data_IF_297870385444
#
_entry.id   IF_297870385444
#
_cell.length_a   1.000
_cell.length_b   1.000
_cell.length_c   1.000
_cell.angle_alpha   90.00
_cell.angle_beta   90.00
_cell.angle_gamma   90.00
#
_symmetry.space_group_name_H-M   'P 1'
#
loop_
_entity.id
_entity.type
_entity.pdbx_description
1 polymer ?
#
# COMPACT_ATOMS: atom_id res chain seq x y z
N UNK A 1 -6.14 31.28 -0.79
CA UNK A 1 -5.88 31.16 -2.19
C UNK A 1 -6.98 31.14 -3.30
N UNK A 2 -7.21 31.73 -4.27
CA UNK A 2 -8.37 31.65 -5.27
C UNK A 2 -7.54 31.27 -6.60
N UNK A 3 -7.97 30.43 -6.55
CA UNK A 3 -7.59 29.20 -7.87
C UNK A 3 -9.18 28.99 -8.35
N UNK A 4 -8.98 30.03 -9.99
CA UNK A 4 -9.80 30.02 -10.83
C UNK A 4 -9.90 28.67 -11.64
N UNK A 5 -11.45 28.27 -11.31
CA UNK A 5 -11.21 26.55 -11.43
C UNK A 5 -12.21 27.09 -13.25
N UNK A 6 -11.15 26.25 -13.78
CA UNK A 6 -11.35 26.41 -15.00
C UNK A 6 -13.10 25.78 -15.13
N UNK A 7 -14.06 26.54 -16.38
CA UNK A 7 -15.38 26.18 -16.72
C UNK A 7 -15.90 24.94 -16.56
N UNK A 8 -16.13 24.69 -15.01
CA UNK A 8 -16.81 24.15 -14.09
C UNK A 8 -18.44 24.69 -13.81
N UNK A 9 -19.34 23.73 -14.81
CA UNK A 9 -20.65 24.07 -14.80
C UNK A 9 -21.17 24.53 -13.16
N UNK A 10 -21.87 25.63 -12.87
CA UNK A 10 -22.31 26.55 -11.24
C UNK A 10 -22.68 25.15 -10.55
N UNK A 11 -23.57 24.43 -10.70
CA UNK A 11 -24.28 23.43 -9.77
C UNK A 11 -23.35 22.40 -9.57
N UNK A 12 -22.12 21.67 -10.38
CA UNK A 12 -20.85 21.03 -10.12
C UNK A 12 -19.73 21.82 -9.04
N UNK A 13 -19.97 23.53 -8.95
CA UNK A 13 -19.26 24.22 -8.54
C UNK A 13 -19.42 24.13 -6.88
N UNK A 14 -21.00 24.37 -6.67
CA UNK A 14 -20.91 24.25 -5.24
C UNK A 14 -21.05 22.87 -4.38
N UNK A 15 -21.51 21.86 -5.28
CA UNK A 15 -21.23 20.33 -4.93
C UNK A 15 -19.87 20.40 -4.32
N UNK A 16 -19.03 20.80 -5.55
CA UNK A 16 -17.37 20.83 -5.25
C UNK A 16 -17.02 21.20 -3.89
N UNK A 17 -17.57 22.62 -3.83
CA UNK A 17 -17.30 23.37 -2.58
C UNK A 17 -17.63 22.86 -1.44
N UNK A 18 -18.96 22.05 -1.40
CA UNK A 18 -19.11 21.66 -0.34
C UNK A 18 -18.34 20.83 0.34
N UNK A 19 -17.83 19.69 -0.76
CA UNK A 19 -17.04 18.63 -0.48
C UNK A 19 -15.64 18.78 0.18
N UNK A 20 -14.94 19.99 -0.61
CA UNK A 20 -13.28 20.60 -0.31
C UNK A 20 -14.00 21.58 1.19
N UNK A 21 -14.72 22.00 1.17
CA UNK A 21 -14.89 23.16 2.74
C UNK A 21 -15.00 21.70 4.07
N UNK A 22 -15.55 20.62 3.75
CA UNK A 22 -15.49 20.08 4.65
C UNK A 22 -14.44 19.05 4.37
N UNK A 23 -13.40 18.78 3.64
CA UNK A 23 -12.28 17.94 3.20
C UNK A 23 -10.87 18.94 4.34
N UNK A 24 -11.33 20.20 3.96
CA UNK A 24 -10.34 21.21 4.79
C UNK A 24 -10.83 21.45 6.05
N UNK A 25 -12.18 20.96 6.78
CA UNK A 25 -12.61 20.58 8.27
C UNK A 25 -11.81 19.54 8.41
N UNK A 26 -11.90 18.59 8.13
CA UNK A 26 -11.43 17.49 8.37
C UNK A 26 -10.31 17.12 8.54
N UNK A 27 -9.30 18.18 7.60
CA UNK A 27 -7.73 18.18 7.69
C UNK A 27 -7.46 18.90 8.39
N UNK A 28 -8.18 20.27 8.90
CA UNK A 28 -7.31 21.07 10.19
C UNK A 28 -7.81 20.12 11.49
N UNK A 29 -8.42 19.37 11.54
CA UNK A 29 -8.89 18.60 13.15
C UNK A 29 -7.13 17.59 13.46
N UNK A 30 -6.13 18.12 12.60
CA UNK A 30 -5.45 17.70 13.53
C UNK A 30 -4.99 15.96 13.22
N UNK A 31 -3.87 15.74 14.40
CA UNK A 31 -3.72 13.80 14.15
C UNK A 31 -4.73 13.43 14.69
N UNK A 32 -5.83 11.94 14.35
CA UNK A 32 -6.91 11.32 14.77
C UNK A 32 -6.27 10.04 15.43
N UNK A 33 -6.62 9.72 16.76
CA UNK A 33 -6.56 8.36 17.34
C UNK A 33 -7.51 7.17 15.97
N UNK A 34 -8.47 7.15 15.59
CA UNK A 34 -9.00 6.68 14.56
C UNK A 34 -9.19 7.35 13.19
N UNK A 35 -8.69 6.25 12.77
CA UNK A 35 -9.09 5.85 10.92
C UNK A 35 -10.40 6.37 10.64
N UNK A 36 -10.58 7.30 9.55
CA UNK A 36 -12.09 7.59 8.80
C UNK A 36 -12.06 7.69 7.44
N UNK A 37 -13.31 6.40 7.02
CA UNK A 37 -13.72 6.47 5.73
C UNK A 37 -14.85 6.98 5.17
N UNK A 38 -14.94 7.76 4.99
CA UNK A 38 -16.15 8.84 4.43
C UNK A 38 -16.59 8.89 3.67
N UNK A 39 -17.87 8.53 2.80
CA UNK A 39 -18.38 8.26 1.56
C UNK A 39 -19.15 9.80 1.49
N UNK A 40 -19.24 9.90 -0.41
CA UNK A 40 -19.76 10.76 -0.58
C UNK A 40 -20.23 10.29 -1.83
N UNK A 41 -21.57 10.32 -2.06
CA UNK A 41 -22.30 10.57 -3.41
C UNK A 41 -21.68 11.37 -4.56
N UNK A 42 -21.23 10.45 -5.54
CA UNK A 42 -20.43 11.43 -6.62
C UNK A 42 -20.35 10.84 -7.96
N UNK A 43 -20.91 11.21 -8.58
CA UNK A 43 -21.13 11.12 -10.07
C UNK A 43 -20.21 10.84 -10.98
N UNK A 44 -19.69 10.18 -12.02
CA UNK A 44 -18.37 10.01 -12.67
C UNK A 44 -18.46 11.27 -13.36
N UNK A 45 -18.53 12.50 -13.43
CA UNK A 45 -18.67 13.87 -14.36
C UNK A 45 -18.33 14.85 -13.19
N UNK A 46 -18.76 14.72 -11.82
CA UNK A 46 -18.12 15.46 -11.32
C UNK A 46 -16.74 14.71 -10.35
N UNK A 47 -16.52 13.48 -10.57
CA UNK A 47 -15.22 13.00 -10.12
C UNK A 47 -14.32 13.57 -11.25
N UNK A 48 -14.52 13.74 -12.19
CA UNK A 48 -13.20 14.00 -13.23
C UNK A 48 -13.04 15.43 -13.05
N UNK A 49 -13.43 16.38 -12.48
CA UNK A 49 -13.32 17.60 -11.80
C UNK A 49 -12.95 17.96 -10.71
N UNK A 50 -13.35 16.80 -9.49
CA UNK A 50 -12.63 16.61 -8.35
C UNK A 50 -11.18 16.18 -8.19
N UNK A 51 -10.88 15.54 -9.09
CA UNK A 51 -9.75 14.45 -8.89
C UNK A 51 -8.83 15.90 -9.94
N UNK A 52 -8.93 16.60 -10.95
CA UNK A 52 -8.32 17.43 -11.32
C UNK A 52 -7.95 18.35 -10.33
N UNK A 53 -8.42 18.64 -9.30
CA UNK A 53 -8.55 19.63 -8.41
C UNK A 53 -7.63 19.16 -7.37
N UNK A 54 -8.22 17.87 -6.97
CA UNK A 54 -7.29 16.92 -5.85
C UNK A 54 -6.02 16.73 -6.00
N UNK A 55 -5.61 16.71 -7.87
CA UNK A 55 -3.69 16.67 -7.83
C UNK A 55 -3.48 17.98 -7.52
N UNK A 56 -3.88 19.09 -7.88
CA UNK A 56 -3.63 20.37 -8.20
C UNK A 56 -2.97 20.68 -6.28
N UNK A 57 -3.90 19.69 -5.46
CA UNK A 57 -3.37 20.34 -3.93
C UNK A 57 -1.97 19.75 -3.35
N UNK A 58 -1.65 19.08 -3.94
CA UNK A 58 0.13 18.63 -3.91
C UNK A 58 -0.12 17.91 -2.15
N UNK A 59 -1.10 17.58 -1.25
CA UNK A 59 -1.37 17.52 -0.17
C UNK A 59 -1.55 15.94 0.35
N UNK A 60 -1.81 15.48 1.21
CA UNK A 60 -1.58 13.98 2.05
C UNK A 60 -2.63 13.41 1.88
N UNK A 61 -3.93 13.62 1.08
CA UNK A 61 -4.86 13.74 1.15
C UNK A 61 -5.08 12.22 0.25
N UNK A 62 -5.58 10.74 1.08
CA UNK A 62 -5.80 10.21 0.51
C UNK A 62 -7.33 10.20 0.20
N UNK A 63 -7.68 9.52 -0.93
CA UNK A 63 -8.82 9.54 -1.56
C UNK A 63 -9.10 7.67 -2.20
N UNK A 64 -10.27 7.51 -2.77
CA UNK A 64 -10.73 6.52 -2.81
C UNK A 64 -12.02 6.83 -4.22
N UNK A 65 -11.84 6.21 -5.25
CA UNK A 65 -13.20 6.94 -6.50
C UNK A 65 -13.64 5.38 -7.00
N UNK A 66 -14.89 4.83 -6.50
CA UNK A 66 -15.45 3.74 -7.05
C UNK A 66 -16.35 4.10 -8.16
N UNK A 67 -16.22 3.98 -9.25
CA UNK A 67 -16.62 4.20 -10.15
C UNK A 67 -18.22 3.22 -10.88
N UNK A 68 -18.57 1.94 -9.85
CA UNK A 68 -19.21 1.29 -10.40
C UNK A 68 -20.91 0.97 -9.28
N UNK A 69 -20.47 1.99 -8.49
CA UNK A 69 -21.49 2.57 -6.95
C UNK A 69 -21.83 4.36 -6.95
N UNK A 70 -21.02 5.32 -8.01
CA UNK A 70 -20.44 6.61 -7.86
C UNK A 70 -20.32 7.52 -6.75
N UNK A 71 -18.96 6.52 -5.70
CA UNK A 71 -19.26 6.91 -4.46
C UNK A 71 -17.13 7.13 -4.73
N UNK A 72 -17.07 8.40 -4.31
CA UNK A 72 -15.94 9.55 -3.81
C UNK A 72 -15.64 8.92 -1.96
N UNK A 73 -14.47 8.89 -1.65
CA UNK A 73 -14.13 8.29 -0.37
C UNK A 73 -12.76 9.17 -0.05
N UNK A 74 -13.04 9.90 1.11
CA UNK A 74 -11.92 10.66 1.79
C UNK A 74 -11.41 9.39 2.84
N UNK A 75 -10.41 9.14 3.01
CA UNK A 75 -9.84 8.28 3.85
C UNK A 75 -8.60 9.00 4.92
N UNK A 76 -8.67 9.25 6.03
CA UNK A 76 -7.85 9.74 6.47
C UNK A 76 -7.35 9.02 7.62
N UNK A 77 -5.85 8.58 7.79
CA UNK A 77 -5.28 8.23 8.63
C UNK A 77 -5.46 7.86 10.02
N UNK A 78 -5.16 7.47 10.72
CA UNK A 78 -4.71 7.50 12.35
C UNK A 78 -3.27 7.48 12.77
N UNK A 79 -2.65 7.79 13.84
CA UNK A 79 -1.52 7.92 14.06
C UNK A 79 -0.79 6.26 13.89
N UNK A 80 -1.84 5.35 14.89
CA UNK A 80 -1.62 3.93 14.62
C UNK A 80 -1.61 3.25 13.24
N UNK A 81 -2.26 3.59 12.31
CA UNK A 81 -1.99 3.04 11.28
C UNK A 81 -1.16 3.45 10.35
N UNK A 82 -0.33 5.17 10.87
CA UNK A 82 0.73 5.03 9.85
C UNK A 82 1.84 4.44 10.55
N UNK A 83 1.60 4.27 11.99
CA UNK A 83 2.95 4.04 12.24
C UNK A 83 3.36 2.31 11.84
N UNK A 84 2.37 1.56 11.99
CA UNK A 84 1.72 0.24 11.26
C UNK A 84 2.05 0.03 10.30
N UNK A 85 1.87 0.83 8.92
CA UNK A 85 2.42 1.20 7.67
C UNK A 85 4.01 0.93 7.38
N UNK A 86 4.12 2.06 8.20
CA UNK A 86 6.12 2.20 8.32
C UNK A 86 6.49 1.73 8.34
N UNK A 87 6.55 0.85 9.85
CA UNK A 87 6.79 -0.62 10.40
C UNK A 87 6.87 -1.82 9.61
N UNK A 88 5.61 -2.26 9.08
CA UNK A 88 5.25 -3.15 7.87
C UNK A 88 6.43 -2.89 6.83
N UNK A 89 6.50 -1.59 6.29
CA UNK A 89 7.03 -1.26 4.85
C UNK A 89 8.61 -1.95 5.58
N UNK A 90 8.91 -1.12 6.33
CA UNK A 90 10.60 -1.45 7.33
C UNK A 90 11.10 -2.82 7.03
N UNK A 91 10.06 -3.78 7.94
CA UNK A 91 10.46 -5.25 7.51
C UNK A 91 10.24 -6.10 6.32
N UNK A 92 9.31 -5.72 5.73
CA UNK A 92 9.54 -6.24 3.51
C UNK A 92 11.11 -6.04 3.07
N UNK A 93 10.84 -4.41 3.30
CA UNK A 93 12.46 -3.63 2.67
C UNK A 93 13.68 -4.66 3.35
N UNK A 94 13.98 -4.88 4.39
CA UNK A 94 14.50 -5.14 5.12
C UNK A 94 14.84 -6.89 4.79
N UNK A 95 14.18 -7.41 5.13
CA UNK A 95 13.75 -8.95 4.45
C UNK A 95 14.32 -9.13 3.18
N UNK A 96 13.88 -7.82 2.10
CA UNK A 96 13.79 -7.87 0.66
C UNK A 96 15.41 -8.12 0.23
N UNK A 97 16.13 -7.13 0.98
CA UNK A 97 17.49 -6.91 0.60
C UNK A 97 18.40 -7.87 1.81
N UNK A 98 17.75 -8.13 2.67
CA UNK A 98 18.82 -9.44 3.09
C UNK A 98 18.94 -10.39 2.49
N UNK A 99 18.14 -10.69 1.87
CA UNK A 99 17.87 -12.11 0.74
C UNK A 99 18.25 -11.90 -0.21
N UNK A 100 18.61 -10.50 -1.00
CA UNK A 100 19.22 -9.90 -2.47
C UNK A 100 20.51 -9.77 -1.65
N UNK A 101 21.46 -9.37 -0.71
CA UNK A 101 22.66 -9.50 -0.28
C UNK A 101 23.07 -10.99 0.03
N UNK A 102 22.32 -12.05 0.30
CA UNK A 102 22.62 -13.73 0.75
C UNK A 102 23.10 -14.03 -0.85
N UNK A 103 22.86 -13.54 -1.96
CA UNK A 103 22.93 -14.03 -3.43
C UNK A 103 23.97 -13.27 -4.24
N UNK A 104 24.31 -12.07 -3.57
CA UNK A 104 25.18 -10.88 -4.44
C UNK A 104 24.27 -9.81 -5.27
N UNK A 105 23.41 -9.60 -5.29
CA UNK A 105 22.24 -8.81 -6.49
C UNK A 105 21.52 -7.54 -5.23
N UNK A 106 22.29 -7.11 -4.51
CA UNK A 106 22.21 -5.70 -3.83
C UNK A 106 21.69 -4.75 -4.81
N UNK A 107 21.87 -4.84 -5.57
CA UNK A 107 21.33 -3.47 -6.62
C UNK A 107 19.99 -3.80 -7.24
N UNK A 108 19.64 -5.00 -7.27
CA UNK A 108 18.19 -5.54 -7.63
C UNK A 108 17.19 -5.09 -6.67
N UNK A 109 17.39 -5.56 -5.05
CA UNK A 109 16.96 -4.49 -4.23
C UNK A 109 16.56 -3.27 -4.06
N UNK A 110 17.69 -2.68 -4.34
CA UNK A 110 17.39 -0.82 -4.83
C UNK A 110 16.24 -0.64 -5.50
N UNK A 111 16.17 -1.20 -6.57
CA UNK A 111 15.83 -1.19 -7.24
C UNK A 111 14.19 -1.37 -7.26
N UNK A 112 13.77 -1.94 -6.18
CA UNK A 112 12.55 -2.44 -5.79
C UNK A 112 11.70 -1.07 -4.79
N UNK A 113 11.08 -0.16 -5.61
CA UNK A 113 10.46 0.85 -4.84
C UNK A 113 9.26 0.50 -3.64
N UNK A 114 8.98 1.45 -2.78
CA UNK A 114 7.72 1.36 -1.86
C UNK A 114 7.53 2.67 -2.15
N UNK A 115 5.95 2.72 -2.72
CA UNK A 115 5.49 3.64 -2.69
C UNK A 115 4.17 4.47 -1.80
N UNK A 116 4.09 5.47 -1.45
CA UNK A 116 2.73 5.54 -0.05
C UNK A 116 2.11 6.59 -0.91
N UNK A 117 0.89 6.49 -0.38
CA UNK A 117 -0.15 8.05 -1.04
C UNK A 117 0.47 9.50 -0.85
N UNK A 118 0.37 10.45 -2.06
CA UNK A 118 -0.40 10.46 -3.20
C UNK A 118 0.46 9.25 -4.29
N UNK A 119 1.61 9.07 -4.26
CA UNK A 119 1.98 8.42 -5.26
C UNK A 119 2.04 6.87 -6.02
N UNK A 120 0.98 6.07 -4.32
CA UNK A 120 0.34 4.74 -4.95
C UNK A 120 -0.62 4.57 -5.35
N UNK A 121 -0.95 5.70 -6.19
CA UNK A 121 -2.40 6.06 -6.96
C UNK A 121 -2.67 4.59 -8.25
N UNK A 122 -3.50 4.12 -8.14
CA UNK A 122 -3.79 3.21 -8.98
C UNK A 122 -5.18 3.72 -9.82
N UNK A 123 -4.93 3.27 -11.11
CA UNK A 123 -6.50 3.76 -12.01
C UNK A 123 -6.58 2.28 -12.67
N UNK A 124 -8.16 2.67 -13.60
CA UNK A 124 -8.40 1.49 -14.34
C UNK A 124 -7.60 2.38 -15.94
N UNK A 125 -7.79 1.19 -16.59
CA UNK A 125 -7.16 2.23 -18.01
C UNK A 125 -8.48 3.65 -18.57
N UNK A 126 -9.48 3.38 -17.96
CA UNK A 126 -10.58 4.76 -18.60
C UNK A 126 -10.40 5.65 -17.44
N UNK A 127 -9.75 5.66 -16.48
CA UNK A 127 -9.54 6.54 -15.38
C UNK A 127 -10.61 6.55 -14.40
N UNK A 128 -11.44 5.49 -14.54
CA UNK A 128 -13.05 5.93 -13.96
C UNK A 128 -12.82 5.34 -12.96
N UNK A 129 -12.29 4.23 -12.47
CA UNK A 129 -11.67 3.93 -11.20
C UNK A 129 -10.50 4.36 -10.10
N UNK A 130 -10.03 4.91 -9.22
CA UNK A 130 -9.33 5.82 -8.58
C UNK A 130 -9.14 5.50 -7.39
N UNK A 131 -7.74 4.28 -7.12
CA UNK A 131 -7.59 3.91 -5.25
C UNK A 131 -6.57 4.07 -4.93
N UNK A 132 -5.80 4.20 -3.90
CA UNK A 132 -5.06 4.90 -3.12
C UNK A 132 -4.35 3.79 -2.23
N UNK A 133 -4.05 2.78 -2.64
CA UNK A 133 -3.03 2.23 -1.41
C UNK A 133 -2.27 2.30 -0.69
N UNK A 134 -2.11 2.10 0.92
CA UNK A 134 -1.30 2.57 1.76
C UNK A 134 0.06 2.28 1.41
N UNK A 135 0.55 0.90 1.23
CA UNK A 135 1.55 0.87 0.31
C UNK A 135 1.64 0.12 -0.88
N UNK A 136 2.43 0.67 -2.25
CA UNK A 136 2.58 -0.69 -3.10
C UNK A 136 3.93 -0.45 -3.63
N UNK A 137 4.74 -1.74 -3.73
CA UNK A 137 6.07 -2.17 -3.93
C UNK A 137 6.07 -2.77 -5.18
N UNK A 138 6.78 -1.52 -6.03
CA UNK A 138 7.50 -2.99 -7.45
C UNK A 138 8.81 -1.79 -8.20
N UNK A 139 9.25 -2.88 -8.89
CA UNK A 139 10.54 -2.49 -9.68
C UNK A 139 10.12 -1.31 -10.01
N UNK A 140 11.51 -0.78 -10.67
CA UNK A 140 11.57 0.76 -10.97
C UNK A 140 11.01 0.50 -12.87
N UNK A 141 11.56 -0.37 -13.54
CA UNK A 141 11.28 -0.63 -14.72
C UNK A 141 9.93 -1.15 -15.31
N UNK A 142 9.90 -0.22 -15.73
CA UNK A 142 7.97 -0.67 -16.16
C UNK A 142 8.44 -1.83 -17.37
N UNK A 143 7.03 -3.28 -16.89
CA UNK A 143 6.11 -2.59 -16.64
C UNK A 143 5.89 -3.39 -14.89
N UNK A 144 5.04 -2.15 -14.75
CA UNK A 144 4.93 -2.28 -13.08
C UNK A 144 4.07 -3.26 -12.63
N UNK A 145 4.23 -4.59 -12.42
CA UNK A 145 3.88 -5.06 -11.32
C UNK A 145 4.29 -5.18 -10.19
N UNK A 146 3.57 -5.42 -8.65
CA UNK A 146 4.34 -5.68 -7.45
C UNK A 146 3.28 -5.84 -6.83
N UNK A 147 3.59 -5.14 -5.34
CA UNK A 147 2.71 -6.31 -3.67
C UNK A 147 1.79 -4.73 -3.65
N UNK A 148 0.62 -4.79 -2.93
CA UNK A 148 -0.38 -3.96 -3.20
C UNK A 148 -0.36 -4.63 -1.55
N UNK A 149 -0.58 -3.16 -0.44
CA UNK A 149 -0.90 -3.35 0.92
C UNK A 149 -1.98 -2.50 1.17
N UNK A 150 -2.79 -2.77 1.88
CA UNK A 150 -3.68 -1.82 2.46
C UNK A 150 -3.61 -2.27 3.60
N UNK A 151 -3.86 -1.21 4.73
CA UNK A 151 -4.43 -1.74 6.34
C UNK A 151 -5.73 -1.35 6.80
N UNK A 152 -7.04 -2.44 7.07
CA UNK A 152 -8.18 -1.82 6.87
C UNK A 152 -8.57 -1.90 8.28
N UNK A 153 -9.82 -1.16 8.28
CA UNK A 153 -10.60 -0.61 9.69
C UNK A 153 -12.20 -0.72 9.34
N UNK A 154 -12.84 -1.35 10.08
CA UNK A 154 -14.67 -1.09 10.38
C UNK A 154 -14.93 -0.27 8.75
N UNK A 155 -14.73 0.77 8.56
CA UNK A 155 -15.42 1.59 7.42
C UNK A 155 -14.50 1.24 6.14
N UNK A 156 -13.75 0.30 6.08
CA UNK A 156 -12.94 0.10 4.68
C UNK A 156 -13.08 -1.53 4.53
N UNK A 157 -13.46 -2.37 5.74
CA UNK A 157 -13.81 -3.90 5.61
C UNK A 157 -14.40 -4.13 4.83
N UNK A 158 -15.66 -3.72 4.34
CA UNK A 158 -16.79 -4.07 3.43
C UNK A 158 -16.31 -3.97 1.91
N UNK A 159 -15.40 -3.21 1.42
CA UNK A 159 -15.13 -2.76 -0.17
C UNK A 159 -13.35 -3.48 -0.38
N UNK A 160 -12.64 -4.56 1.06
CA UNK A 160 -11.59 -4.20 0.43
C UNK A 160 -11.49 -6.00 0.00
N UNK A 161 -12.64 -6.66 -0.47
CA UNK A 161 -12.66 -7.85 -1.67
C UNK A 161 -12.74 -6.71 -3.30
N UNK A 162 -13.35 -5.69 -3.32
CA UNK A 162 -13.81 -4.94 -4.13
C UNK A 162 -12.22 -4.04 -4.42
N UNK A 163 -11.64 -3.54 -3.81
CA UNK A 163 -10.28 -3.33 -3.65
C UNK A 163 -9.33 -4.31 -4.44
N UNK A 164 -9.27 -5.62 -3.55
CA UNK A 164 -8.14 -6.37 -4.06
C UNK A 164 -8.66 -7.02 -5.83
N UNK A 165 -9.90 -6.95 -6.02
CA UNK A 165 -10.49 -7.31 -7.20
C UNK A 165 -10.06 -6.55 -7.98
N UNK A 166 -10.20 -5.04 -7.68
CA UNK A 166 -9.52 -3.89 -8.54
C UNK A 166 -8.17 -3.66 -9.08
N UNK A 167 -7.72 -4.16 -7.78
CA UNK A 167 -5.97 -4.13 -7.82
C UNK A 167 -5.28 -4.88 -8.82
N UNK A 168 -5.64 -5.99 -8.67
CA UNK A 168 -5.07 -7.35 -9.36
C UNK A 168 -5.46 -7.39 -10.82
N UNK A 169 -7.02 -7.55 -11.10
CA UNK A 169 -7.72 -7.75 -12.03
C UNK A 169 -7.83 -6.33 -13.19
N UNK A 170 -8.16 -4.95 -12.65
CA UNK A 170 -8.21 -3.92 -13.28
C UNK A 170 -7.23 -2.69 -13.59
N UNK A 171 -6.72 -2.43 -12.23
CA UNK A 171 -6.12 -1.75 -12.62
C UNK A 171 -4.60 -1.76 -13.28
N UNK A 172 -4.34 -0.39 -13.61
CA UNK A 172 -2.89 -0.35 -14.96
C UNK A 172 -1.88 -0.72 -13.48
N UNK A 173 -1.50 -1.00 -12.31
CA UNK A 173 -0.38 -1.57 -11.67
C UNK A 173 -0.39 -2.89 -11.63
N UNK A 174 -1.38 -3.91 -12.07
CA UNK A 174 -1.07 -5.09 -12.43
C UNK A 174 -0.69 -5.87 -11.28
N UNK A 175 -1.61 -5.94 -9.90
CA UNK A 175 -0.99 -6.06 -8.72
C UNK A 175 -0.77 -7.29 -8.89
N UNK A 176 0.41 -8.65 -8.51
CA UNK A 176 0.28 -9.53 -8.46
C UNK A 176 0.10 -10.21 -6.71
N UNK A 177 0.44 -9.37 -6.21
CA UNK A 177 -0.64 -9.96 -4.50
C UNK A 177 -0.70 -8.73 -3.97
N UNK A 178 -2.06 -8.90 -3.45
CA UNK A 178 -2.66 -8.12 -2.64
C UNK A 178 -3.16 -8.44 -1.47
N UNK A 179 -2.39 -7.49 0.03
CA UNK A 179 -2.03 -7.67 1.14
C UNK A 179 -3.14 -6.95 2.38
N UNK A 180 -3.99 -7.34 2.84
CA UNK A 180 -4.76 -6.45 3.94
C UNK A 180 -4.64 -7.05 5.58
N UNK A 181 -4.46 -5.81 6.23
CA UNK A 181 -4.19 -5.98 7.55
C UNK A 181 -5.37 -5.32 8.07
N UNK A 182 -6.45 -6.63 8.52
CA UNK A 182 -7.93 -5.78 9.29
C UNK A 182 -7.07 -5.27 10.63
N UNK A 183 -6.95 -4.09 10.62
CA UNK A 183 -6.19 -3.50 12.06
C UNK A 183 -7.03 -2.65 12.55
N UNK A 184 -7.91 -2.13 13.74
CA UNK A 184 -9.25 -1.38 14.21
C UNK A 184 -8.85 -1.17 15.57
N UNK A 185 -7.57 -1.12 16.11
CA UNK A 185 -7.26 -1.09 17.27
C UNK A 185 -8.64 -0.39 18.63
N UNK A 186 -9.17 0.21 17.85
CA UNK A 186 -10.22 1.07 19.00
C UNK A 186 -11.21 0.78 19.33
N UNK A 187 -11.55 -0.50 18.46
CA UNK A 187 -12.83 -1.73 18.81
C UNK A 187 -12.57 -2.57 18.89
N UNK A 188 -11.38 -3.70 18.45
CA UNK A 188 -10.99 -4.65 18.68
C UNK A 188 -9.30 -4.70 18.81
N UNK A 189 -8.56 -5.78 19.57
CA UNK A 189 -7.37 -6.26 19.60
C UNK A 189 -7.12 -7.07 18.05
N UNK A 190 -8.27 -7.93 17.80
CA UNK A 190 -7.91 -8.81 17.29
C UNK A 190 -7.47 -8.05 15.25
N UNK A 191 -6.64 -8.80 14.96
CA UNK A 191 -5.91 -8.47 13.35
C UNK A 191 -5.87 -10.04 12.36
N UNK A 192 -6.43 -9.20 11.67
CA UNK A 192 -6.85 -10.67 10.10
C UNK A 192 -6.13 -10.29 9.66
N UNK A 193 -5.03 -11.10 9.00
CA UNK A 193 -4.11 -11.07 7.83
C UNK A 193 -5.05 -11.76 6.35
N UNK A 194 -5.07 -10.73 5.30
CA UNK A 194 -5.79 -11.62 3.82
C UNK A 194 -4.68 -11.49 2.93
N UNK A 195 -5.05 -11.99 2.13
CA UNK A 195 -4.30 -12.33 0.85
C UNK A 195 -4.74 -12.52 -0.37
N UNK A 196 -4.68 -11.97 -1.37
CA UNK A 196 -5.51 -12.44 -2.49
C UNK A 196 -3.85 -12.39 -3.84
N UNK A 197 -3.78 -13.70 -4.05
CA UNK A 197 -3.44 -13.57 -5.69
C UNK A 197 -4.37 -13.85 -6.75
N UNK A 198 -3.40 -13.39 -8.29
CA UNK A 198 -4.72 -14.28 -9.45
C UNK A 198 -4.42 -16.12 -9.33
N UNK A 199 -5.43 -16.21 -9.23
CA UNK A 199 -5.60 -17.78 -9.68
C UNK A 199 -5.34 -18.02 -11.44
N UNK A 200 -4.05 -18.34 -11.20
CA UNK A 200 -4.02 -18.51 -13.53
C UNK A 200 -4.55 -19.91 -14.18
N UNK A 201 -5.12 -20.86 -12.74
CA UNK A 201 -5.98 -22.30 -13.40
C UNK A 201 -7.19 -22.08 -13.65
N UNK A 202 -7.85 -20.88 -13.61
CA UNK A 202 -9.18 -20.15 -13.99
C UNK A 202 -9.09 -20.25 -15.50
N UNK A 203 -10.07 -20.54 -16.43
CA UNK A 203 -10.15 -20.44 -17.44
C UNK A 203 -10.90 -18.89 -17.67
N UNK A 204 -11.16 -18.39 -16.70
CA UNK A 204 -11.83 -17.34 -17.18
C UNK A 204 -10.85 -16.31 -16.98
N UNK A 205 -10.07 -16.14 -15.99
CA UNK A 205 -8.70 -15.58 -16.02
C UNK A 205 -9.29 -14.52 -14.92
N UNK A 206 -10.15 -14.93 -14.16
CA UNK A 206 -10.85 -13.76 -12.93
C UNK A 206 -10.86 -14.18 -11.82
N UNK A 207 -10.49 -15.05 -11.91
CA UNK A 207 -10.49 -15.84 -10.53
C UNK A 207 -9.17 -15.35 -9.59
N UNK A 208 -9.13 -15.34 -8.30
CA UNK A 208 -8.39 -14.96 -7.27
C UNK A 208 -8.35 -16.39 -5.92
N UNK A 209 -6.95 -16.30 -5.86
CA UNK A 209 -6.82 -17.14 -4.59
C UNK A 209 -6.86 -16.49 -3.50
N UNK A 210 -7.83 -16.33 -2.52
CA UNK A 210 -8.18 -16.09 -1.00
C UNK A 210 -7.73 -16.87 0.06
N UNK A 211 -6.80 -16.21 0.40
CA UNK A 211 -6.34 -16.69 2.04
C UNK A 211 -6.49 -15.90 2.98
N UNK A 212 -6.62 -16.28 4.28
CA UNK A 212 -7.13 -15.41 5.60
C UNK A 212 -6.65 -16.44 6.77
N UNK A 213 -5.81 -15.10 7.49
CA UNK A 213 -5.40 -16.01 8.75
C UNK A 213 -5.69 -14.60 10.38
N UNK A 214 -6.05 -15.03 11.20
CA UNK A 214 -5.89 -14.55 12.04
C UNK A 214 -4.01 -14.17 12.48
N UNK A 215 -3.95 -12.80 12.86
CA UNK A 215 -2.53 -12.98 13.77
C UNK A 215 -2.68 -12.50 14.96
N UNK A 216 -3.57 -11.58 15.47
CA UNK A 216 -4.09 -11.64 16.96
C UNK A 216 -5.31 -11.67 17.47
N UNK A 217 -5.57 -12.42 18.86
CA UNK A 217 -6.77 -12.36 18.78
C UNK A 217 -7.48 -10.98 19.17
N UNK A 218 -8.89 -11.27 20.22
CA UNK A 218 -9.39 -10.30 20.86
C UNK A 218 -8.98 -10.42 21.73
N UNK A 219 -8.35 -10.68 22.55
CA UNK A 219 -7.75 -10.69 23.88
C UNK A 219 -6.20 -10.05 23.67
N UNK A 220 -5.60 -10.08 22.37
CA UNK A 220 -4.13 -9.25 22.25
C UNK A 220 -3.11 -10.30 22.07
N UNK A 221 -3.75 -11.44 22.04
CA UNK A 221 -2.15 -12.85 21.95
C UNK A 221 -2.12 -12.79 20.38
N UNK A 222 -1.35 -13.32 20.46
CA UNK A 222 -0.19 -13.67 18.96
C UNK A 222 -1.28 -14.96 18.53
N UNK A 223 -1.62 -15.24 17.50
CA UNK A 223 -2.36 -16.73 17.50
C UNK A 223 -1.00 -17.73 16.27
N UNK A 224 -0.86 -18.46 16.61
CA UNK A 224 -0.02 -19.73 15.13
C UNK A 224 -0.68 -19.33 14.06
N UNK A 225 0.30 -19.76 13.34
CA UNK A 225 -0.15 -19.68 12.04
C UNK A 225 1.03 -19.62 10.63
N UNK A 226 0.62 -19.72 10.11
CA UNK A 226 1.64 -19.72 8.74
C UNK A 226 2.40 -18.31 8.68
N UNK A 227 3.62 -18.62 7.76
CA UNK A 227 4.52 -16.77 7.66
C UNK A 227 3.82 -16.60 6.51
N UNK A 228 3.50 -15.39 6.35
CA UNK A 228 3.43 -14.80 5.55
C UNK A 228 4.69 -14.59 4.37
N UNK A 229 3.94 -15.36 3.26
CA UNK A 229 5.49 -15.56 2.28
C UNK A 229 4.79 -14.50 1.30
N UNK A 230 5.96 -13.83 0.59
CA UNK A 230 6.30 -12.70 -0.64
C UNK A 230 7.24 -13.38 -1.18
N UNK A 231 6.76 -14.06 -2.90
CA UNK A 231 7.81 -14.29 -4.02
C UNK A 231 8.17 -13.41 -4.42
N UNK A 232 9.64 -13.00 -4.67
CA UNK A 232 10.30 -12.15 -5.56
C UNK A 232 9.83 -12.00 -7.01
N UNK A 233 9.01 -12.66 -7.41
CA UNK A 233 8.39 -12.69 -8.60
C UNK A 233 6.95 -11.45 -8.28
N UNK A 234 6.44 -11.54 -7.10
CA UNK A 234 5.44 -10.92 -6.75
C UNK A 234 5.60 -9.29 -6.87
N UNK A 235 7.06 -9.04 -6.82
CA UNK A 235 7.46 -7.64 -6.78
C UNK A 235 7.84 -6.82 -8.29
N UNK A 236 8.47 -7.71 -9.12
CA UNK A 236 8.36 -7.14 -10.38
C UNK A 236 8.51 -8.84 -11.20
N UNK A 237 7.77 -8.36 -12.56
CA UNK A 237 7.65 -8.97 -14.03
C UNK A 237 9.44 -10.78 -13.67
N UNK A 238 8.94 -11.63 -14.55
CA UNK A 238 10.15 -12.38 -14.30
C UNK A 238 11.38 -11.81 -15.26
N UNK A 239 11.47 -11.23 -16.34
CA UNK A 239 12.66 -10.89 -16.91
C UNK A 239 12.94 -9.58 -16.31
N UNK A 240 12.58 -8.91 -15.09
CA UNK A 240 13.35 -7.70 -14.69
C UNK A 240 13.75 -8.43 -12.84
N UNK A 241 13.77 -10.20 -12.57
CA UNK A 241 13.95 -10.40 -11.52
C UNK A 241 15.17 -12.00 -12.15
N UNK A 242 16.26 -11.77 -11.11
CA UNK A 242 17.17 -12.66 -11.61
C UNK A 242 16.97 -13.99 -11.32
N UNK A 243 17.63 -14.64 -12.37
CA UNK A 243 16.75 -16.65 -12.46
C UNK A 243 16.64 -16.82 -11.24
N UNK A 244 17.74 -16.89 -10.42
CA UNK A 244 18.01 -17.69 -9.05
C UNK A 244 17.60 -17.32 -8.26
N UNK A 245 16.47 -16.09 -8.09
CA UNK A 245 15.49 -15.41 -7.20
C UNK A 245 14.37 -15.71 -7.67
N UNK A 246 13.38 -16.45 -8.71
CA UNK A 246 12.51 -17.01 -9.34
C UNK A 246 11.50 -17.41 -8.74
N UNK A 247 11.79 -17.96 -7.67
CA UNK A 247 11.27 -19.33 -6.62
C UNK A 247 11.93 -18.74 -5.22
N UNK A 248 12.33 -17.70 -4.80
CA UNK A 248 12.31 -17.36 -3.84
C UNK A 248 11.64 -16.34 -3.19
N UNK A 249 11.12 -16.36 -2.09
CA UNK A 249 10.89 -16.24 -1.39
C UNK A 249 10.86 -15.05 0.31
N UNK A 250 10.56 -13.93 0.70
CA UNK A 250 10.71 -13.43 2.01
C UNK A 250 9.32 -13.85 2.67
N UNK A 251 9.60 -14.48 3.80
CA UNK A 251 8.53 -15.00 4.78
C UNK A 251 8.54 -14.07 6.21
N UNK A 252 7.67 -13.73 6.56
CA UNK A 252 7.17 -12.87 7.69
C UNK A 252 6.63 -13.62 8.57
N UNK A 253 7.11 -14.19 9.50
CA UNK A 253 6.39 -15.39 10.56
C UNK A 253 5.11 -14.47 11.57
N UNK A 254 4.70 -15.28 12.04
CA UNK A 254 3.56 -14.30 12.88
C UNK A 254 3.75 -13.35 13.65
N UNK A 255 5.12 -14.31 14.63
CA UNK A 255 5.81 -13.46 15.48
C UNK A 255 6.37 -12.16 15.04
N UNK A 256 6.69 -12.36 13.98
CA UNK A 256 6.96 -10.72 13.01
C UNK A 256 6.13 -9.84 12.84
N UNK A 257 5.04 -9.81 12.48
CA UNK A 257 4.14 -9.15 12.18
C UNK A 257 3.34 -9.00 13.89
N UNK A 258 3.50 -9.97 14.80
CA UNK A 258 3.01 -9.10 16.34
C UNK A 258 3.77 -8.09 16.42
N UNK A 259 5.39 -8.65 16.06
CA UNK A 259 6.33 -7.15 16.44
C UNK A 259 6.01 -5.80 15.60
N UNK A 260 5.38 -6.07 14.58
CA UNK A 260 5.52 -4.57 13.76
C UNK A 260 3.86 -4.19 14.38
N UNK A 261 2.76 -4.99 14.88
CA UNK A 261 1.51 -4.44 15.61
C UNK A 261 1.67 -4.06 17.26
N UNK A 262 2.76 -4.67 18.06
CA UNK A 262 3.23 -3.76 19.15
C UNK A 262 3.63 -2.28 19.00
N UNK A 263 4.97 -2.31 17.66
CA UNK A 263 5.57 -0.90 17.44
C UNK A 263 4.22 0.03 17.25
N UNK A 264 2.85 -0.69 16.53
CA UNK A 264 1.90 0.32 15.99
C UNK A 264 1.06 0.55 17.56
N UNK A 265 1.41 -0.33 17.90
CA UNK A 265 0.04 -0.09 19.19
C UNK A 265 0.45 0.77 20.20
N UNK A 266 2.20 0.62 20.58
CA UNK A 266 2.71 1.67 21.82
C UNK A 266 3.19 3.08 20.83
N UNK A 267 3.22 3.16 19.82
CA UNK A 267 3.48 4.76 19.08
C UNK A 267 5.00 4.56 19.02
N UNK A 268 6.03 5.36 17.71
CA UNK A 268 7.17 5.35 18.11
C UNK A 268 7.65 6.77 19.47
N UNK A 269 7.34 6.02 20.71
CA UNK A 269 8.46 6.49 22.15
C UNK A 269 9.78 5.95 21.35
N UNK A 270 10.14 5.53 20.21
CA UNK A 270 11.49 4.57 20.26
C UNK A 270 11.97 5.01 19.08
N UNK A 271 11.85 5.90 18.56
CA UNK A 271 12.35 6.43 17.16
C UNK A 271 13.25 7.75 17.26
N UNK A 272 13.96 8.36 18.27
CA UNK A 272 15.35 8.64 18.65
C UNK A 272 16.54 8.47 18.65
N UNK A 273 16.89 7.38 19.09
CA UNK A 273 18.22 6.67 19.41
C UNK A 273 18.36 5.67 18.60
N UNK A 274 18.51 5.33 17.28
CA UNK A 274 19.32 4.56 16.60
C UNK A 274 19.63 5.11 15.09
N UNK A 275 20.39 6.14 15.17
CA UNK A 275 21.34 6.68 14.06
C UNK A 275 22.05 5.74 13.87
N UNK A 276 22.83 5.53 12.88
CA UNK A 276 24.07 4.28 13.06
C UNK A 276 25.11 4.91 13.46
N UNK A 277 25.87 4.42 14.46
CA UNK A 277 27.47 4.61 14.86
C UNK A 277 27.68 3.14 14.60
N UNK A 278 27.62 2.19 13.03
CA UNK A 278 28.79 1.34 12.84
C UNK A 278 29.26 1.92 11.74
N UNK A 279 30.81 2.74 11.98
CA UNK A 279 31.66 2.53 11.80
C UNK A 279 32.77 1.47 11.74
N UNK A 280 31.91 0.76 10.40
CA UNK A 280 32.79 -0.02 9.92
C UNK A 280 34.12 0.75 9.02
N UNK A 281 34.84 0.90 9.25
CA UNK A 281 36.33 1.08 8.26
C UNK A 281 36.10 0.11 7.13
N UNK A 282 35.59 0.57 5.41
CA UNK A 282 36.30 -0.77 4.73
C UNK A 282 36.80 -0.24 4.28
N UNK A 283 38.25 0.17 4.16
CA UNK A 283 39.52 0.25 3.28
C UNK A 283 39.23 -0.78 2.52
N UNK A 284 39.40 -0.82 1.10
CA UNK A 284 39.90 -0.58 0.28
C UNK A 284 39.96 -2.68 -0.50
N UNK A 285 38.89 -3.15 -0.90
CA UNK A 285 39.48 -4.29 -2.16
C UNK A 285 37.88 -3.78 -2.91
N UNK A 286 38.79 -3.68 -4.38
CA UNK A 286 37.79 -3.27 -5.42
C UNK A 286 37.16 -4.89 -5.47
N UNK A 287 35.54 -5.06 -5.15
CA UNK A 287 35.58 -6.20 -5.87
C UNK A 287 34.86 -6.15 -6.95
N UNK A 288 34.62 -6.92 -8.34
CA UNK A 288 34.80 -7.01 -9.19
C UNK A 288 33.23 -7.44 -9.31
N UNK A 289 32.34 -6.11 -8.93
CA UNK A 289 31.06 -6.48 -9.00
C UNK A 289 30.46 -6.61 -10.70
N UNK A 290 30.10 -8.10 -10.42
CA UNK A 290 29.04 -8.71 -11.93
C UNK A 290 27.94 -7.72 -11.97
N UNK A 291 28.01 -6.65 -12.82
CA UNK A 291 26.89 -5.96 -13.33
C UNK A 291 26.19 -7.46 -13.87
N UNK A 292 24.87 -7.14 -13.78
CA UNK A 292 23.83 -8.63 -14.35
C UNK A 292 23.75 -7.74 -15.80
N UNK A 293 23.41 -8.77 -16.66
CA UNK A 293 24.18 -8.74 -18.02
C UNK A 293 22.97 -7.21 -18.50
N UNK A 294 21.94 -7.28 -18.09
CA UNK A 294 20.14 -6.52 -18.44
C UNK A 294 20.76 -5.22 -17.74
N UNK A 295 22.01 -4.92 -17.80
CA UNK A 295 22.31 -3.18 -16.77
C UNK A 295 21.99 -2.40 -18.20
N UNK A 296 21.02 -2.25 -19.77
CA UNK A 296 21.40 -1.16 -20.64
C UNK A 296 19.18 -0.51 -20.64
#
# INVERSE_FOLDING_TARGET
MDTQLINVPLDLEVEMKAIVDDLHTQLAEGTRESSLWKTYPMSPNLWLVVNQYLTTLNGPLRYNYFSHNHTFVLQISSRYHDVLRRSFLRVIVKKLYRLCRAYGVRTFARRILATCPPQSKAETPSGCDSHQPDIYFTHVSPPRSGVCVEITFAGKRDSIQDLAEFYILHSRRKVSLFISLDYDRRRSWAVTLRTWRRDYTDPTGLGLIYRTQEIRDDSGLIVAGEPLKICVLDFAEQEHVPPFLHHREIELSVRELGSVLEQADFGDDLEDNHEESSSDDDEGTPDSESEWPFET
#
